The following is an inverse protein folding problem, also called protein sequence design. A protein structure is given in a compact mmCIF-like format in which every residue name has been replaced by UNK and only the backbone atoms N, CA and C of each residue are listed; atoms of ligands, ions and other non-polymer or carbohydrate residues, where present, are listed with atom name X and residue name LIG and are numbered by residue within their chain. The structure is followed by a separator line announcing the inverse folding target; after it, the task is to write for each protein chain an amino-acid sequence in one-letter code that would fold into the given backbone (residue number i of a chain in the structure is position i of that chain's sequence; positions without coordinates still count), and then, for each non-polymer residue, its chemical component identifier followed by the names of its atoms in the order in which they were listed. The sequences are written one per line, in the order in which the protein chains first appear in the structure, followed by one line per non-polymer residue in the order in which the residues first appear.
data_IF_245326972412
#
_entry.id   IF_245326972412
#
_cell.length_a   1.000
_cell.length_b   1.000
_cell.length_c   1.000
_cell.angle_alpha   90.00
_cell.angle_beta   90.00
_cell.angle_gamma   90.00
#
_symmetry.space_group_name_H-M   'P 1'
#
loop_
_entity.id
_entity.type
_entity.pdbx_description
1 polymer ?
#
# COMPACT_ATOMS: atom_id res chain seq x y z
N UNK A 1 -0.71 22.85 13.35
CA UNK A 1 0.36 22.94 12.80
C UNK A 1 1.08 23.42 13.89
N UNK A 2 2.26 22.75 14.29
CA UNK A 2 3.50 23.46 15.51
C UNK A 2 4.59 23.66 14.25
N UNK A 3 4.44 25.37 14.45
CA UNK A 3 6.03 25.25 13.34
C UNK A 3 7.19 25.32 14.37
N UNK A 4 8.08 24.71 14.19
CA UNK A 4 9.29 23.97 14.79
C UNK A 4 9.71 25.62 14.49
N UNK A 5 9.45 26.28 15.62
CA UNK A 5 9.31 27.93 15.89
C UNK A 5 11.04 28.31 16.49
N UNK A 6 11.74 29.11 15.78
CA UNK A 6 12.94 29.69 16.23
C UNK A 6 12.64 30.02 17.52
N UNK A 7 12.78 28.86 18.79
CA UNK A 7 13.04 29.10 19.97
C UNK A 7 14.49 28.55 20.49
N UNK A 8 14.91 29.39 21.99
CA UNK A 8 15.82 29.27 22.30
C UNK A 8 15.25 28.38 23.30
N UNK A 9 14.62 26.82 23.42
CA UNK A 9 14.76 26.08 24.58
C UNK A 9 15.43 24.84 24.38
N UNK A 10 16.21 24.56 25.15
CA UNK A 10 17.40 23.80 25.52
C UNK A 10 17.25 22.38 25.16
N UNK A 11 16.00 22.19 25.17
CA UNK A 11 15.34 20.61 24.54
C UNK A 11 15.05 20.57 23.77
N UNK A 12 15.51 21.88 22.39
CA UNK A 12 15.09 21.63 21.43
C UNK A 12 15.66 20.34 20.26
N UNK A 13 15.29 19.19 20.20
CA UNK A 13 15.72 19.02 19.13
C UNK A 13 16.31 19.25 17.97
N UNK A 14 17.38 18.92 17.14
CA UNK A 14 18.12 19.96 16.15
C UNK A 14 18.23 19.20 15.12
N UNK A 15 17.39 19.01 14.12
CA UNK A 15 17.26 18.06 13.09
C UNK A 15 17.74 18.09 12.12
N UNK A 16 18.70 17.12 11.22
CA UNK A 16 19.83 17.66 10.26
C UNK A 16 18.62 18.35 8.75
N UNK A 17 18.87 18.86 8.06
CA UNK A 17 18.23 19.22 7.03
C UNK A 17 17.66 18.05 6.10
N UNK A 18 18.57 17.18 5.54
CA UNK A 18 18.35 16.47 4.82
C UNK A 18 17.29 15.38 4.99
N UNK A 19 16.79 15.17 6.41
CA UNK A 19 15.92 14.53 7.11
C UNK A 19 14.20 14.80 6.36
N UNK A 20 13.96 15.40 5.80
CA UNK A 20 12.53 16.24 5.62
C UNK A 20 12.87 17.22 4.38
N UNK A 21 13.83 17.54 3.84
CA UNK A 21 14.28 18.05 2.56
C UNK A 21 12.74 19.02 2.13
N UNK A 22 13.11 20.33 2.64
CA UNK A 22 12.01 21.06 2.23
C UNK A 22 10.50 20.46 2.24
N UNK A 23 10.30 19.58 2.85
CA UNK A 23 8.75 19.54 3.30
C UNK A 23 7.98 19.79 4.29
N UNK A 24 6.83 20.58 4.26
CA UNK A 24 6.09 21.24 5.53
C UNK A 24 6.22 20.59 6.83
N UNK A 25 6.35 19.02 6.41
CA UNK A 25 5.91 17.86 7.35
C UNK A 25 7.00 17.56 7.96
N UNK A 26 7.17 16.82 9.17
CA UNK A 26 8.02 15.78 9.61
C UNK A 26 6.86 14.58 9.78
N UNK A 27 7.70 13.47 9.28
CA UNK A 27 7.27 11.94 9.77
C UNK A 27 7.47 11.39 11.06
N UNK A 28 6.81 10.93 11.99
CA UNK A 28 6.91 11.02 13.48
C UNK A 28 6.37 9.39 13.48
N UNK A 29 7.39 8.88 14.39
CA UNK A 29 6.54 6.90 14.67
C UNK A 29 7.08 7.32 16.19
N UNK A 30 6.48 6.69 16.94
CA UNK A 30 6.16 6.05 18.75
C UNK A 30 7.30 4.33 18.32
N UNK A 31 7.61 4.36 19.72
CA UNK A 31 7.94 3.34 19.28
C UNK A 31 6.97 2.17 20.05
N UNK A 32 6.88 1.38 18.85
CA UNK A 32 5.50 -0.03 19.01
C UNK A 32 6.09 -1.30 19.44
N UNK A 33 7.55 -1.90 19.31
CA UNK A 33 7.40 -2.85 19.27
C UNK A 33 9.12 -2.82 20.46
N UNK A 34 9.29 -4.56 21.28
CA UNK A 34 9.60 -4.34 22.60
C UNK A 34 11.19 -3.83 22.55
N UNK A 35 11.67 -4.54 20.67
CA UNK A 35 12.87 -3.78 20.73
C UNK A 35 13.29 -2.62 20.65
N UNK A 36 12.20 -2.06 19.70
CA UNK A 36 12.27 -0.23 19.40
C UNK A 36 12.51 0.36 21.35
N UNK A 37 11.65 -0.14 22.14
CA UNK A 37 11.85 0.28 23.40
C UNK A 37 13.04 0.43 24.13
N UNK A 38 13.57 -0.73 23.74
CA UNK A 38 15.17 -1.03 24.36
C UNK A 38 16.15 -1.04 23.73
N UNK A 39 15.93 -0.19 22.57
CA UNK A 39 17.01 0.69 21.98
C UNK A 39 16.90 1.75 22.20
N UNK A 40 15.94 2.42 22.13
CA UNK A 40 15.49 3.69 22.57
C UNK A 40 15.93 4.18 24.23
N UNK A 41 15.88 3.25 24.92
CA UNK A 41 16.38 3.04 26.24
C UNK A 41 17.92 3.37 26.09
N UNK A 42 18.53 2.24 25.33
CA UNK A 42 19.91 2.43 25.56
C UNK A 42 20.66 3.47 24.56
N UNK A 43 19.71 4.33 23.79
CA UNK A 43 20.21 5.19 23.31
C UNK A 43 19.95 6.47 23.83
N UNK A 44 19.13 6.38 24.82
CA UNK A 44 19.27 7.74 26.29
C UNK A 44 20.03 7.76 26.87
N UNK A 45 20.90 6.82 27.38
CA UNK A 45 21.51 6.36 27.95
C UNK A 45 22.85 7.54 27.55
N UNK A 46 22.98 7.49 26.10
CA UNK A 46 23.98 8.11 25.15
C UNK A 46 23.62 9.54 24.74
N UNK A 47 22.49 10.08 25.72
CA UNK A 47 21.90 11.45 25.14
C UNK A 47 21.71 11.27 23.80
N UNK A 48 20.83 10.58 23.37
CA UNK A 48 20.23 10.21 21.99
C UNK A 48 19.00 10.01 22.37
N UNK A 49 17.77 10.94 22.12
CA UNK A 49 16.45 10.94 22.43
C UNK A 49 15.46 10.82 20.97
N UNK A 50 15.66 10.58 20.04
CA UNK A 50 15.65 10.30 18.54
C UNK A 50 16.26 9.89 18.06
N UNK A 51 15.93 8.69 16.80
CA UNK A 51 16.38 7.99 15.71
C UNK A 51 16.02 8.39 14.92
N UNK A 52 16.64 8.22 13.38
CA UNK A 52 16.11 8.59 11.95
C UNK A 52 16.15 7.06 11.18
N UNK A 53 14.68 6.84 11.73
CA UNK A 53 14.68 5.33 10.93
C UNK A 53 14.18 5.52 9.35
N UNK A 54 14.32 4.35 8.38
CA UNK A 54 13.90 4.12 7.53
C UNK A 54 14.00 2.63 6.96
N UNK A 55 13.45 2.11 6.03
CA UNK A 55 13.47 0.66 5.58
C UNK A 55 14.57 -0.10 5.08
N UNK A 56 15.25 -1.09 5.75
CA UNK A 56 16.09 -1.55 5.69
C UNK A 56 16.61 -2.29 3.96
N UNK A 57 16.58 -1.79 3.30
CA UNK A 57 16.63 -2.39 1.73
C UNK A 57 17.42 -1.69 0.55
N UNK A 58 18.05 -2.12 -0.37
CA UNK A 58 18.62 -1.24 -1.66
C UNK A 58 17.66 -0.49 -2.11
N UNK A 59 17.70 0.40 -2.57
CA UNK A 59 16.93 1.37 -3.59
C UNK A 59 16.39 0.77 -4.51
N UNK A 60 14.59 0.98 -4.81
CA UNK A 60 13.78 0.34 -5.75
C UNK A 60 13.92 -1.66 -5.35
N UNK A 61 14.22 -2.19 -4.16
CA UNK A 61 14.35 -2.96 -4.00
C UNK A 61 13.48 -3.65 -2.90
N UNK A 62 13.00 -5.00 -2.37
CA UNK A 62 11.97 -5.04 -1.43
C UNK A 62 12.62 -4.88 -0.16
N UNK A 63 12.32 -4.90 1.13
CA UNK A 63 12.52 -5.01 2.45
C UNK A 63 13.05 -6.30 2.72
N UNK A 64 14.39 -6.14 2.77
CA UNK A 64 15.12 -7.33 3.33
C UNK A 64 14.17 -8.14 4.90
N UNK A 65 14.38 -9.20 4.44
CA UNK A 65 13.62 -10.14 5.49
C UNK A 65 14.47 -11.46 5.94
N UNK A 66 15.74 -11.57 5.44
CA UNK A 66 16.45 -12.71 5.80
C UNK A 66 17.75 -11.82 6.01
N UNK A 67 18.37 -12.24 7.41
CA UNK A 67 19.37 -11.69 8.13
C UNK A 67 20.69 -11.89 7.14
N UNK A 68 20.89 -13.27 6.85
CA UNK A 68 22.37 -13.42 5.64
C UNK A 68 21.78 -12.41 4.09
N UNK A 69 20.82 -12.23 3.62
CA UNK A 69 20.30 -11.36 2.60
C UNK A 69 20.89 -9.88 3.30
N UNK A 70 20.52 -9.87 4.36
CA UNK A 70 20.58 -8.03 4.63
C UNK A 70 22.04 -8.00 5.04
N UNK A 71 23.09 -9.09 5.48
CA UNK A 71 24.18 -8.84 5.91
C UNK A 71 25.02 -8.58 4.39
N UNK A 72 24.41 -8.91 3.41
CA UNK A 72 25.30 -9.53 2.10
C UNK A 72 25.27 -7.88 1.35
N UNK A 73 23.70 -7.20 1.67
CA UNK A 73 23.55 -6.05 0.80
C UNK A 73 23.73 -4.78 1.12
N UNK A 74 23.37 -4.83 2.77
CA UNK A 74 23.75 -3.52 3.50
C UNK A 74 25.30 -3.53 4.13
N UNK A 75 25.73 -4.51 4.59
CA UNK A 75 26.83 -4.60 5.95
C UNK A 75 27.72 -4.71 4.92
N UNK A 76 28.16 -6.11 3.89
CA UNK A 76 29.17 -6.33 3.21
C UNK A 76 29.42 -5.12 2.26
N UNK A 77 28.35 -5.07 1.43
CA UNK A 77 28.15 -3.47 0.39
C UNK A 77 28.37 -2.37 1.16
N UNK A 78 28.87 -2.18 2.39
CA UNK A 78 29.36 -0.83 3.54
C UNK A 78 28.43 0.42 3.43
N UNK A 79 27.15 -0.34 3.14
CA UNK A 79 26.15 0.61 3.13
C UNK A 79 25.25 0.67 5.09
N UNK A 80 25.56 -0.26 5.58
CA UNK A 80 25.20 -0.14 7.10
C UNK A 80 26.36 -1.02 7.96
N UNK A 81 26.75 -0.15 9.01
CA UNK A 81 28.11 -0.34 10.00
C UNK A 81 28.04 -1.95 10.65
N UNK A 82 26.53 -1.84 11.24
CA UNK A 82 25.89 -3.10 12.04
C UNK A 82 24.38 -3.38 12.25
N UNK A 83 24.38 -5.13 11.94
CA UNK A 83 22.67 -5.75 12.26
C UNK A 83 23.07 -5.84 13.29
N UNK A 84 21.13 -5.66 14.12
CA UNK A 84 20.79 -5.62 14.91
C UNK A 84 20.04 -7.03 14.61
N UNK A 85 20.07 -8.27 14.27
CA UNK A 85 19.51 -9.42 14.31
C UNK A 85 18.67 -9.99 15.60
N UNK A 86 17.45 -10.84 15.53
CA UNK A 86 17.14 -12.43 16.21
C UNK A 86 16.46 -13.69 15.55
N UNK A 87 16.36 -14.36 16.12
CA UNK A 87 16.20 -15.47 15.83
C UNK A 87 15.14 -16.17 15.42
N UNK A 88 14.02 -14.80 15.37
CA UNK A 88 12.41 -15.08 14.60
C UNK A 88 12.60 -14.65 13.45
N UNK A 89 12.19 -15.65 12.10
CA UNK A 89 12.04 -15.61 10.81
C UNK A 89 10.97 -14.34 10.64
N UNK A 90 11.31 -13.22 9.74
CA UNK A 90 10.33 -12.30 9.46
C UNK A 90 9.58 -13.17 8.20
N UNK A 91 7.94 -13.25 8.71
CA UNK A 91 7.09 -13.98 7.48
C UNK A 91 6.57 -13.23 6.26
N UNK A 92 6.82 -11.65 6.42
CA UNK A 92 6.20 -11.27 5.73
C UNK A 92 6.46 -9.88 5.77
N UNK A 93 7.03 -9.30 4.42
CA UNK A 93 7.14 -7.48 4.45
C UNK A 93 6.30 -6.96 4.76
N UNK A 94 6.56 -6.31 5.62
CA UNK A 94 5.28 -4.96 6.14
C UNK A 94 6.17 -3.74 6.19
N UNK A 95 5.74 -2.61 5.42
CA UNK A 95 6.28 -1.12 5.72
C UNK A 95 5.45 -0.92 6.60
N UNK A 96 5.63 0.34 7.55
CA UNK A 96 5.05 1.23 8.08
C UNK A 96 3.73 2.15 7.37
N UNK A 97 2.90 2.18 8.10
CA UNK A 97 1.49 3.27 7.45
C UNK A 97 2.01 4.54 7.72
N UNK A 98 2.01 5.25 6.52
CA UNK A 98 1.49 6.51 6.64
C UNK A 98 0.68 7.41 6.88
N UNK A 99 0.24 8.40 7.98
CA UNK A 99 -0.99 9.00 8.38
C UNK A 99 -0.49 9.94 8.47
N UNK A 100 -2.03 11.08 8.38
CA UNK A 100 -2.69 12.42 8.20
C UNK A 100 -3.59 12.39 8.69
N UNK A 101 -3.69 13.49 9.88
CA UNK A 101 -4.51 13.93 10.29
C UNK A 101 -5.22 15.17 10.05
N UNK A 102 -6.43 15.20 9.04
CA UNK A 102 -6.79 15.99 8.43
C UNK A 102 -8.37 16.07 8.66
N UNK A 103 -8.57 17.75 9.22
CA UNK A 103 -10.25 18.05 9.87
C UNK A 103 -10.68 16.91 11.29
N UNK A 104 -9.59 16.64 11.92
CA UNK A 104 -9.75 15.59 13.01
C UNK A 104 -10.04 14.29 12.88
N UNK A 105 -9.88 13.89 11.09
CA UNK A 105 -9.96 12.49 10.56
C UNK A 105 -8.44 11.83 10.13
N UNK A 106 -8.28 10.34 10.82
CA UNK A 106 -7.08 10.12 10.15
C UNK A 106 -7.29 9.65 9.02
N UNK A 107 -6.71 10.15 7.95
CA UNK A 107 -6.33 9.61 6.53
C UNK A 107 -4.88 9.25 6.53
N UNK A 108 -4.82 7.83 5.92
CA UNK A 108 -3.85 6.69 5.43
C UNK A 108 -3.32 7.61 4.02
N UNK A 109 -1.91 7.70 4.13
CA UNK A 109 -1.42 8.15 2.95
C UNK A 109 -0.65 6.47 2.42
N UNK A 110 -0.26 6.08 3.42
CA UNK A 110 0.52 4.39 3.31
C UNK A 110 -0.62 3.39 3.49
N UNK A 111 -1.43 2.54 3.41
CA UNK A 111 -1.92 1.87 4.23
C UNK A 111 -1.20 0.14 3.97
N UNK A 112 -0.22 0.29 5.63
CA UNK A 112 0.23 -1.09 5.59
C UNK A 112 0.50 -1.40 7.11
N UNK A 113 1.20 -1.58 7.73
CA UNK A 113 1.24 -2.23 9.43
C UNK A 113 0.23 -1.50 10.25
N UNK A 114 -0.38 -2.26 10.76
CA UNK A 114 -1.65 -1.98 11.89
C UNK A 114 -3.15 -1.75 10.84
N UNK A 115 -2.76 -1.32 9.67
CA UNK A 115 -4.66 -1.23 9.25
C UNK A 115 -4.29 -2.12 8.19
N UNK A 116 -3.17 -3.05 7.49
CA UNK A 116 -4.01 -4.11 6.49
C UNK A 116 -3.68 -5.24 6.89
N UNK A 117 -3.59 -6.45 7.09
CA UNK A 117 -5.58 -6.75 6.21
C UNK A 117 -6.09 -6.54 6.16
N UNK A 118 -6.75 -5.63 7.44
CA UNK A 118 -8.30 -5.14 7.87
C UNK A 118 -9.28 -5.35 7.06
N UNK A 119 -10.57 -5.55 6.60
CA UNK A 119 -11.28 -5.67 5.32
C UNK A 119 -11.93 -4.67 5.48
N UNK A 120 -11.70 -3.55 4.32
CA UNK A 120 -13.10 -2.45 4.61
C UNK A 120 -14.03 -2.69 3.66
N UNK A 121 -14.97 -2.28 3.92
CA UNK A 121 -16.39 -2.72 3.45
C UNK A 121 -16.74 -1.62 2.04
N UNK A 122 -17.18 -2.56 1.38
CA UNK A 122 -18.44 -2.30 -0.07
C UNK A 122 -19.68 -2.19 -0.23
N UNK A 123 -19.88 -1.07 -0.85
CA UNK A 123 -20.58 -0.79 -0.93
C UNK A 123 -21.73 -2.21 -1.20
N UNK A 124 -23.51 -2.31 -0.98
CA UNK A 124 -23.50 -3.58 -0.76
C UNK A 124 -24.35 -3.61 -2.46
N UNK A 125 -23.98 -4.89 -3.22
CA UNK A 125 -24.92 -5.08 -4.05
C UNK A 125 -25.10 -6.10 -4.18
N UNK A 126 -26.62 -6.45 -5.35
CA UNK A 126 -27.47 -6.92 -5.31
C UNK A 126 -27.07 -8.47 -5.55
N UNK A 127 -26.95 -9.40 -4.44
CA UNK A 127 -26.34 -10.59 -4.68
C UNK A 127 -25.08 -11.00 -3.39
N UNK A 128 -24.57 -12.15 -3.90
CA UNK A 128 -23.84 -12.54 -3.28
C UNK A 128 -22.05 -11.94 -4.05
N UNK A 129 -20.97 -11.26 -3.28
CA UNK A 129 -19.97 -10.79 -3.83
C UNK A 129 -18.88 -11.82 -4.14
N UNK A 130 -18.71 -12.08 -5.80
CA UNK A 130 -17.61 -13.20 -5.84
C UNK A 130 -16.49 -12.48 -5.22
N UNK A 131 -15.92 -13.82 -4.66
CA UNK A 131 -14.21 -13.89 -4.42
C UNK A 131 -14.09 -12.99 -6.16
N UNK A 132 -13.62 -11.59 -5.94
CA UNK A 132 -12.45 -11.31 -7.28
C UNK A 132 -11.35 -11.08 -6.78
N UNK A 133 -9.85 -11.25 -7.53
CA UNK A 133 -8.47 -10.90 -6.88
C UNK A 133 -8.52 -9.55 -8.17
N UNK A 134 -7.98 -8.69 -7.64
CA UNK A 134 -7.85 -7.19 -8.09
C UNK A 134 -6.05 -6.94 -8.25
N UNK A 135 -5.54 -7.48 -9.07
CA UNK A 135 -4.01 -7.35 -8.98
C UNK A 135 -2.99 -6.04 -9.27
N UNK A 136 -3.99 -5.04 -8.85
CA UNK A 136 -3.56 -3.57 -9.05
C UNK A 136 -2.89 -3.20 -9.42
N UNK A 137 -2.22 -1.77 -9.75
CA UNK A 137 -1.17 -1.33 -10.81
C UNK A 137 0.43 -1.35 -10.66
N UNK A 138 0.98 -1.41 -11.47
CA UNK A 138 2.23 -1.41 -11.31
C UNK A 138 3.46 -0.35 -10.08
N UNK A 139 2.92 0.94 -9.76
CA UNK A 139 3.54 1.96 -9.04
C UNK A 139 2.70 1.77 -7.74
N UNK A 140 2.97 1.57 -6.71
CA UNK A 140 2.16 1.95 -5.30
C UNK A 140 1.81 0.58 -5.33
N UNK A 141 1.90 -0.56 -5.84
CA UNK A 141 1.16 -1.86 -5.87
C UNK A 141 0.63 -2.02 -4.46
N UNK A 142 -0.62 -2.60 -4.63
CA UNK A 142 -1.20 -3.12 -3.44
C UNK A 142 -2.07 -4.38 -4.53
N UNK A 143 -2.38 -5.34 -3.50
CA UNK A 143 -3.59 -6.52 -4.66
C UNK A 143 -4.43 -6.20 -3.08
N UNK A 144 -5.84 -7.00 -4.22
CA UNK A 144 -7.35 -6.98 -2.81
C UNK A 144 -7.75 -7.81 -3.67
N UNK A 145 -8.89 -8.46 -2.56
CA UNK A 145 -9.72 -9.40 -2.46
C UNK A 145 -10.93 -9.08 -2.17
N UNK A 146 -12.24 -9.62 -3.22
CA UNK A 146 -13.12 -8.94 -2.41
C UNK A 146 -13.73 -10.53 -1.71
N UNK A 147 -14.68 -10.49 -1.28
CA UNK A 147 -15.59 -11.83 -0.34
C UNK A 147 -16.25 -11.32 0.55
N UNK A 148 -17.57 -12.02 0.95
CA UNK A 148 -18.14 -11.30 2.17
C UNK A 148 -17.52 -11.76 3.29
N UNK A 149 -17.95 -10.89 4.69
CA UNK A 149 -16.89 -10.67 5.38
C UNK A 149 -18.21 -12.21 6.71
N UNK A 150 -17.64 -11.86 7.94
CA UNK A 150 -18.40 -13.10 8.57
C UNK A 150 -19.64 -12.64 8.87
N UNK A 151 -20.21 -11.01 8.81
CA UNK A 151 -21.37 -10.84 8.65
C UNK A 151 -22.35 -11.39 7.48
N UNK A 152 -21.71 -11.55 6.38
CA UNK A 152 -22.41 -11.35 5.02
C UNK A 152 -22.81 -9.77 4.09
N UNK A 153 -21.52 -9.48 4.46
CA UNK A 153 -21.43 -8.25 4.20
C UNK A 153 -20.52 -8.09 2.89
N UNK A 154 -20.25 -7.76 2.06
CA UNK A 154 -19.44 -7.48 0.90
C UNK A 154 -18.26 -6.65 1.60
N UNK A 155 -17.59 -6.96 1.72
CA UNK A 155 -15.25 -6.66 1.91
C UNK A 155 -14.18 -6.84 0.95
N UNK A 156 -13.44 -5.60 1.53
CA UNK A 156 -12.81 -5.42 0.53
C UNK A 156 -11.06 -6.25 1.36
N UNK A 157 -10.09 -7.04 1.20
CA UNK A 157 -9.20 -7.60 1.62
C UNK A 157 -8.15 -6.99 0.93
N UNK A 158 -7.99 -5.64 1.36
CA UNK A 158 -7.20 -4.90 0.86
C UNK A 158 -5.01 -5.66 1.06
N UNK A 159 -4.12 -5.89 1.01
CA UNK A 159 -2.88 -6.54 1.11
C UNK A 159 -2.17 -4.86 1.70
N UNK A 160 -1.08 -4.69 2.12
CA UNK A 160 -0.12 -4.20 2.32
C UNK A 160 0.53 -3.63 1.57
N UNK A 161 1.38 -2.31 1.25
CA UNK A 161 1.52 -1.56 0.34
C UNK A 161 3.05 -2.36 -0.18
N UNK A 162 3.32 -3.18 -1.16
CA UNK A 162 4.03 -3.62 -1.63
C UNK A 162 5.18 -3.09 -2.31
N UNK A 163 4.92 -1.76 -2.97
CA UNK A 163 6.26 -0.84 -3.74
C UNK A 163 5.84 -1.18 -5.15
N UNK A 164 6.83 -0.83 -5.86
CA UNK A 164 6.92 -0.97 -7.60
C UNK A 164 6.95 -1.83 -7.90
N UNK A 165 5.99 -2.66 -8.76
CA UNK A 165 6.56 -4.04 -9.01
C UNK A 165 6.89 -4.17 -10.56
N UNK A 166 8.32 -3.32 -10.48
CA UNK A 166 9.05 -2.97 -11.91
C UNK A 166 9.88 -4.22 -12.33
N UNK A 167 10.39 -5.29 -11.51
CA UNK A 167 11.40 -6.29 -11.78
C UNK A 167 10.97 -7.35 -10.55
N UNK A 168 12.18 -8.65 -11.43
CA UNK A 168 11.75 -9.80 -10.66
C UNK A 168 12.10 -9.63 -9.12
N UNK A 169 12.39 -9.34 -8.53
CA UNK A 169 12.19 -9.28 -6.65
C UNK A 169 11.15 -8.60 -6.13
N UNK A 170 10.53 -7.71 -7.01
CA UNK A 170 9.27 -6.81 -6.56
C UNK A 170 7.97 -7.24 -7.20
N UNK A 171 8.44 -8.29 -7.85
CA UNK A 171 7.06 -9.27 -8.90
C UNK A 171 7.03 -10.49 -7.81
N UNK A 172 8.05 -11.17 -6.87
CA UNK A 172 8.00 -12.27 -5.96
C UNK A 172 7.79 -11.77 -5.08
N UNK A 173 7.97 -10.87 -4.55
CA UNK A 173 7.09 -10.11 -3.10
C UNK A 173 5.59 -10.03 -3.76
N UNK A 174 5.24 -9.79 -4.75
CA UNK A 174 3.95 -9.70 -5.04
C UNK A 174 3.26 -11.00 -5.02
N UNK A 175 3.66 -11.79 -5.46
CA UNK A 175 3.08 -13.27 -5.49
C UNK A 175 3.42 -13.66 -4.33
N UNK A 176 4.32 -13.07 -3.32
CA UNK A 176 4.49 -13.47 -2.00
C UNK A 176 3.13 -13.40 -0.87
N UNK A 177 2.90 -12.04 -1.18
CA UNK A 177 1.69 -10.60 -0.99
C UNK A 177 0.14 -11.46 -0.74
N UNK A 178 0.06 -12.04 -2.52
CA UNK A 178 -1.02 -12.40 -2.67
C UNK A 178 -1.62 -14.01 -2.22
N UNK A 179 -0.54 -14.84 -2.08
CA UNK A 179 -0.74 -16.17 -1.31
C UNK A 179 -0.60 -16.23 -0.36
N UNK A 180 -0.56 -15.10 0.73
CA UNK A 180 -0.03 -15.32 2.14
C UNK A 180 -1.46 -14.79 2.26
N UNK A 181 -2.69 -13.41 1.14
CA UNK A 181 -3.69 -13.40 1.34
C UNK A 181 -4.84 -14.58 1.15
N UNK A 182 -4.34 -15.57 -0.48
CA UNK A 182 -5.12 -16.34 -0.28
C UNK A 182 -5.31 -17.63 0.81
N UNK A 183 -4.48 -17.68 1.36
CA UNK A 183 -3.75 -18.72 2.49
C UNK A 183 -4.35 -18.27 4.06
N UNK A 184 -4.41 -16.90 4.09
CA UNK A 184 -4.85 -16.31 5.60
C UNK A 184 -6.66 -16.10 6.15
N UNK A 185 -6.65 -15.95 4.50
CA UNK A 185 -8.75 -15.41 4.37
C UNK A 185 -9.30 -16.34 3.80
N UNK A 186 -8.60 -17.60 3.46
CA UNK A 186 -9.26 -18.73 2.66
C UNK A 186 -9.57 -18.09 1.32
N UNK A 187 -8.99 -17.09 0.34
CA UNK A 187 -9.69 -16.72 -0.65
C UNK A 187 -9.79 -17.79 -1.91
N UNK A 188 -10.23 -17.92 -2.87
CA UNK A 188 -10.29 -18.60 -3.81
C UNK A 188 -10.80 -17.51 -5.01
N UNK A 189 -10.21 -16.93 -5.44
CA UNK A 189 -10.87 -16.13 -7.12
C UNK A 189 -12.04 -16.62 -7.64
N UNK A 190 -12.86 -16.37 -8.29
CA UNK A 190 -13.93 -16.62 -8.81
C UNK A 190 -14.00 -15.91 -10.52
N UNK A 191 -12.57 -14.73 -10.00
CA UNK A 191 -12.67 -14.20 -11.46
C UNK A 191 -11.29 -12.98 -11.31
N UNK A 192 -10.51 -12.46 -12.13
CA UNK A 192 -9.42 -11.61 -11.75
C UNK A 192 -9.68 -9.99 -12.17
N UNK A 193 -9.35 -9.15 -11.62
CA UNK A 193 -9.44 -7.63 -12.52
C UNK A 193 -7.99 -7.64 -12.37
N UNK A 194 -7.49 -6.69 -13.51
CA UNK A 194 -6.11 -6.10 -13.80
C UNK A 194 -6.29 -4.82 -14.27
N UNK A 195 -5.02 -4.03 -14.19
CA UNK A 195 -5.12 -2.67 -14.99
C UNK A 195 -5.18 -3.03 -16.65
N UNK A 196 -5.56 -2.06 -17.10
CA UNK A 196 -5.53 -2.43 -18.93
C UNK A 196 -3.73 -1.99 -19.46
N UNK A 197 -3.25 -1.60 -18.85
CA UNK A 197 -1.95 -1.24 -19.04
C UNK A 197 -0.99 -2.66 -19.32
N UNK A 198 -0.90 -2.65 -20.75
CA UNK A 198 -0.28 -4.14 -21.47
C UNK A 198 1.60 -4.47 -20.49
N UNK A 199 1.58 -3.73 -20.14
CA UNK A 199 3.17 -4.23 -19.59
C UNK A 199 3.48 -4.05 -18.35
N UNK A 200 2.17 -3.96 -17.32
CA UNK A 200 2.40 -4.52 -16.41
C UNK A 200 2.60 -6.05 -15.82
N UNK A 201 3.56 -5.93 -14.24
CA UNK A 201 3.81 -7.65 -14.29
C UNK A 201 2.64 -8.49 -14.14
N UNK A 202 1.50 -7.24 -12.96
CA UNK A 202 0.73 -8.10 -12.35
C UNK A 202 -0.25 -8.16 -13.79
N UNK A 203 -0.23 -7.50 -14.39
CA UNK A 203 -1.79 -7.70 -15.58
C UNK A 203 -1.41 -8.58 -16.25
N UNK A 204 0.19 -8.55 -16.67
CA UNK A 204 0.58 -10.01 -17.74
C UNK A 204 0.09 -11.57 -16.68
N UNK A 205 0.91 -11.59 -15.28
CA UNK A 205 0.32 -12.72 -14.26
C UNK A 205 -1.33 -12.98 -14.54
N UNK A 206 -2.31 -11.82 -14.46
CA UNK A 206 -3.24 -12.00 -14.43
C UNK A 206 -4.21 -12.55 -15.84
N UNK A 207 -3.57 -11.71 -17.13
CA UNK A 207 -4.02 -12.49 -17.93
C UNK A 207 -3.87 -13.49 -18.52
N UNK A 208 -2.36 -14.61 -17.78
CA UNK A 208 -1.88 -15.75 -18.51
C UNK A 208 -3.03 -16.58 -17.46
N UNK A 209 -2.95 -16.22 -16.24
CA UNK A 209 -3.83 -17.10 -15.02
C UNK A 209 -5.29 -17.42 -15.46
N UNK A 210 -6.02 -16.09 -15.94
CA UNK A 210 -7.06 -16.25 -16.48
C UNK A 210 -7.66 -17.22 -17.09
N UNK A 211 -6.32 -17.09 -18.49
CA UNK A 211 -6.19 -18.19 -19.53
C UNK A 211 -6.19 -19.73 -19.04
N UNK A 212 -5.22 -20.06 -17.77
CA UNK A 212 -4.66 -21.24 -17.35
C UNK A 212 -5.90 -21.72 -16.95
N UNK A 213 -6.61 -20.75 -16.17
CA UNK A 213 -7.71 -21.44 -14.77
C UNK A 213 -9.50 -21.34 -15.68
N UNK A 214 -9.29 -21.09 -16.75
CA UNK A 214 -10.68 -20.35 -17.19
C UNK A 214 -10.82 -19.37 -16.66
N UNK A 215 -10.79 -18.03 -16.12
CA UNK A 215 -11.70 -17.52 -14.80
C UNK A 215 -11.86 -16.22 -16.19
N UNK A 216 -13.30 -15.88 -15.95
CA UNK A 216 -13.09 -14.37 -16.28
C UNK A 216 -11.94 -13.01 -15.48
N UNK A 217 -11.80 -12.49 -16.13
CA UNK A 217 -10.69 -10.94 -16.12
C UNK A 217 -11.69 -10.16 -16.96
N UNK A 218 -11.38 -8.83 -16.03
CA UNK A 218 -11.68 -7.75 -16.29
C UNK A 218 -10.63 -6.90 -16.47
N UNK A 219 -10.39 -5.86 -17.41
CA UNK A 219 -9.74 -5.34 -17.71
C UNK A 219 -10.08 -3.70 -17.27
N UNK A 220 -9.61 -2.41 -16.20
CA UNK A 220 -9.95 -1.78 -15.95
C UNK A 220 -9.16 -0.62 -16.14
N UNK A 221 -9.63 0.39 -16.74
CA UNK A 221 -8.97 1.89 -17.06
C UNK A 221 -8.27 2.34 -15.62
N UNK A 222 -7.14 2.90 -15.82
CA UNK A 222 -6.73 3.33 -14.64
C UNK A 222 -7.35 4.76 -13.96
N UNK A 223 -7.79 5.41 -14.71
CA UNK A 223 -8.24 6.33 -14.24
C UNK A 223 -10.09 6.35 -13.17
N UNK A 224 -10.49 5.43 -14.29
CA UNK A 224 -11.66 4.38 -13.53
C UNK A 224 -11.76 3.88 -12.37
N UNK A 225 -10.52 3.35 -12.13
CA UNK A 225 -10.32 2.66 -10.76
C UNK A 225 -10.19 3.41 -9.54
N UNK A 226 -9.63 4.98 -10.07
CA UNK A 226 -9.32 5.76 -9.12
C UNK A 226 -11.05 6.27 -8.61
N UNK A 227 -11.88 7.15 -9.74
CA UNK A 227 -13.11 7.47 -9.87
C UNK A 227 -14.13 6.16 -9.06
N UNK A 228 -14.17 5.05 -9.34
CA UNK A 228 -14.66 3.69 -8.62
C UNK A 228 -14.27 3.41 -7.08
N UNK A 229 -13.06 3.64 -6.76
CA UNK A 229 -12.72 3.61 -5.65
C UNK A 229 -13.31 4.93 -4.61
N UNK A 230 -13.06 6.16 -5.57
CA UNK A 230 -13.45 7.04 -4.29
C UNK A 230 -15.13 7.12 -4.42
N UNK A 231 -16.22 6.95 -5.11
CA UNK A 231 -17.29 6.72 -5.30
C UNK A 231 -17.73 5.20 -4.51
N UNK A 232 -16.92 4.10 -4.16
CA UNK A 232 -17.44 3.05 -3.50
C UNK A 232 -17.16 3.48 -1.86
N UNK A 233 -16.09 4.38 -1.62
CA UNK A 233 -15.90 5.12 -0.26
C UNK A 233 -16.95 6.39 0.22
N UNK A 234 -17.19 6.94 -1.04
CA UNK A 234 -18.24 7.75 -0.89
C UNK A 234 -19.78 6.50 -0.32
N UNK A 235 -20.26 5.82 -1.18
CA UNK A 235 -21.33 5.27 -1.02
C UNK A 235 -21.99 4.37 0.63
N UNK A 236 -20.16 3.71 0.98
CA UNK A 236 -19.98 3.46 1.94
C UNK A 236 -20.63 4.45 3.36
N UNK A 237 -19.60 5.80 2.89
CA UNK A 237 -19.85 6.47 4.10
C UNK A 237 -21.62 7.47 3.76
N UNK A 238 -22.64 7.15 3.17
CA UNK A 238 -23.68 7.19 2.69
C UNK A 238 -23.66 8.64 2.23
N UNK A 239 -22.86 9.15 1.80
CA UNK A 239 -22.50 10.42 0.56
C UNK A 239 -23.27 10.27 -0.43
N UNK A 240 -22.95 9.40 -0.89
CA UNK A 240 -23.60 8.82 -2.55
C UNK A 240 -24.25 7.95 -2.83
N UNK A 241 -26.08 7.70 -3.42
CA UNK A 241 -26.30 6.57 -3.68
C UNK A 241 -25.74 5.85 -4.53
N UNK A 242 -26.21 4.16 -4.64
CA UNK A 242 -25.45 3.06 -5.55
C UNK A 242 -25.70 3.14 -6.41
N UNK A 243 -27.05 4.38 -7.64
CA UNK A 243 -26.68 5.23 -8.58
C UNK A 243 -26.72 5.82 -9.21
N UNK A 244 -26.58 6.28 -8.19
CA UNK A 244 -25.93 8.02 -8.28
C UNK A 244 -24.72 8.23 -9.69
N UNK A 245 -25.00 9.27 -11.02
CA UNK A 245 -24.58 9.37 -11.68
C UNK A 245 -23.24 10.34 -11.02
N UNK A 246 -22.33 10.66 -11.54
CA UNK A 246 -21.29 11.10 -10.88
C UNK A 246 -19.97 11.44 -12.18
N UNK A 247 -19.38 12.65 -11.98
CA UNK A 247 -18.53 13.03 -12.96
C UNK A 247 -17.37 13.36 -12.00
N UNK A 248 -16.33 12.37 -12.47
CA UNK A 248 -15.12 12.05 -11.93
C UNK A 248 -14.06 12.79 -12.32
N UNK A 249 -13.27 13.40 -11.35
CA UNK A 249 -11.80 14.14 -12.06
C UNK A 249 -10.53 13.27 -11.27
N UNK A 250 -9.87 13.25 -12.77
CA UNK A 250 -8.94 12.22 -11.66
C UNK A 250 -7.54 13.27 -12.07
N UNK A 251 -6.84 13.63 -11.44
CA UNK A 251 -5.64 14.69 -11.61
C UNK A 251 -4.00 13.75 -11.55
N UNK A 252 -4.63 12.18 -12.31
CA UNK A 252 -3.29 11.47 -12.70
C UNK A 252 -2.42 11.93 -13.78
N UNK A 253 -1.43 11.33 -13.70
CA UNK A 253 -0.20 11.95 -14.57
C UNK A 253 -0.48 11.03 -15.75
N UNK A 254 -0.41 9.72 -15.82
CA UNK A 254 -0.54 8.87 -16.95
C UNK A 254 -1.21 7.45 -16.22
N UNK A 255 -1.87 7.13 -17.56
CA UNK A 255 -2.73 5.78 -17.59
C UNK A 255 -2.79 5.60 -18.72
N UNK A 256 -2.90 3.99 -19.28
CA UNK A 256 -3.22 3.44 -20.54
C UNK A 256 -4.40 3.67 -20.98
N UNK A 257 -5.19 4.29 -21.86
CA UNK A 257 -6.37 4.37 -22.35
C UNK A 257 -6.48 3.24 -23.08
N UNK A 258 -8.08 3.03 -23.66
CA UNK A 258 -8.86 2.03 -24.30
C UNK A 258 -8.66 2.21 -25.76
N UNK A 259 -7.73 3.53 -26.34
CA UNK A 259 -7.36 3.75 -27.96
C UNK A 259 -6.02 3.25 -27.95
N UNK A 260 -5.15 2.69 -26.84
CA UNK A 260 -3.48 2.17 -27.34
C UNK A 260 -2.92 3.46 -26.89
N UNK A 261 -3.27 4.75 -26.26
CA UNK A 261 -2.38 5.83 -26.30
C UNK A 261 -2.52 6.28 -24.82
N UNK A 262 -1.66 6.94 -23.84
CA UNK A 262 -1.37 7.50 -22.71
C UNK A 262 -2.43 8.44 -22.12
N UNK A 263 -3.10 8.46 -21.35
CA UNK A 263 -4.17 9.56 -20.82
C UNK A 263 -3.54 10.00 -19.84
N UNK A 264 -3.30 11.37 -19.85
CA UNK A 264 -3.44 12.19 -18.47
C UNK A 264 -4.85 12.59 -17.79
N UNK A 265 -4.33 13.55 -17.45
CA UNK A 265 -5.58 14.09 -16.01
C UNK A 265 -6.78 14.19 -17.26
N UNK A 266 -7.39 13.62 -16.60
CA UNK A 266 -9.32 13.51 -17.33
C UNK A 266 -10.32 13.89 -16.63
N UNK A 267 -11.14 14.36 -17.45
CA UNK A 267 -12.52 14.28 -17.03
C UNK A 267 -13.46 12.86 -17.15
N UNK A 268 -14.10 12.87 -16.28
CA UNK A 268 -14.72 11.00 -16.78
C UNK A 268 -16.16 11.46 -16.27
N UNK A 269 -17.15 10.97 -17.26
CA UNK A 269 -18.35 10.71 -16.77
C UNK A 269 -18.74 9.35 -16.86
N UNK A 270 -19.18 8.94 -15.62
CA UNK A 270 -19.78 7.55 -15.50
C UNK A 270 -21.11 7.16 -15.04
N UNK A 271 -22.19 6.03 -15.52
CA UNK A 271 -22.80 5.55 -14.81
C UNK A 271 -22.42 4.77 -13.46
N UNK A 272 -23.07 4.62 -12.64
CA UNK A 272 -22.42 4.38 -11.37
C UNK A 272 -22.44 2.84 -12.02
N UNK A 273 -21.47 1.78 -11.49
CA UNK A 273 -20.99 0.57 -11.54
C UNK A 273 -22.13 -0.25 -11.57
N UNK A 274 -23.40 -1.19 -12.63
CA UNK A 274 -24.08 -1.92 -12.30
C UNK A 274 -23.59 -3.29 -12.29
#
# INVERSE_FOLDING_TARGET
RHTVGEGDSPDALTLAPSVAHDLPELGVMLPYTPLQHLLLAAAASHDMHALVMTSGNLSEEPIETDDGLAWEHLIAAGIADALLGNDRAILSRYDDSVVRVVDGTVMPVRRARGYAPQPLPLPALNGTAPCVLACGPQQKATIAFTREDANGEAACFVSQHIGDVENGGTFDAWNAARTRLEDLFDLAPAALACDLHPSYLSGQWAREQARKCNLPLVEVQHHHAHIASAMAEAIVAGRLALDARVLGIAFDGTGAGTDGTIWGCLLYTSPSPR
#
